data_IF_406373210089
#
_entry.id   IF_406373210089
#
_cell.length_a   1.000
_cell.length_b   1.000
_cell.length_c   1.000
_cell.angle_alpha   90.00
_cell.angle_beta   90.00
_cell.angle_gamma   90.00
#
_symmetry.space_group_name_H-M   'P 1'
#
loop_
_entity.id
_entity.type
_entity.pdbx_description
1 polymer ?
2 polymer ?
3 non-polymer ?
4 non-polymer ?
5 non-polymer ?
6 water ?
#
# COMPACT_ATOMS: atom_id res chain seq x y z
N UNK A 1 -3.87 -7.69 -27.27
CA UNK A 1 -4.92 -8.16 -26.32
C UNK A 1 -4.19 -8.65 -25.06
N UNK A 2 -4.82 -8.46 -23.92
CA UNK A 2 -4.18 -8.74 -22.64
C UNK A 2 -4.33 -10.20 -22.29
N UNK A 3 -3.48 -10.68 -21.37
CA UNK A 3 -3.64 -12.05 -20.91
C UNK A 3 -4.83 -12.14 -19.96
N UNK A 4 -5.31 -13.37 -19.73
CA UNK A 4 -6.37 -13.56 -18.75
C UNK A 4 -6.00 -13.01 -17.38
N UNK A 5 -4.76 -13.27 -16.96
CA UNK A 5 -4.31 -12.73 -15.67
C UNK A 5 -4.35 -11.20 -15.65
N UNK A 6 -3.86 -10.58 -16.72
CA UNK A 6 -3.87 -9.11 -16.78
C UNK A 6 -5.30 -8.57 -16.78
N UNK A 7 -6.22 -9.22 -17.48
CA UNK A 7 -7.61 -8.78 -17.46
C UNK A 7 -8.23 -8.95 -16.10
N UNK A 8 -7.83 -9.99 -15.36
CA UNK A 8 -8.30 -10.18 -13.99
C UNK A 8 -7.87 -9.04 -13.08
N UNK A 9 -6.60 -8.62 -13.19
CA UNK A 9 -6.11 -7.51 -12.40
C UNK A 9 -6.86 -6.22 -12.77
N UNK A 10 -7.09 -5.98 -14.06
CA UNK A 10 -7.85 -4.79 -14.51
C UNK A 10 -9.27 -4.87 -13.98
N UNK A 11 -9.85 -6.06 -13.95
CA UNK A 11 -11.20 -6.26 -13.45
C UNK A 11 -11.34 -5.89 -11.98
N UNK A 12 -10.28 -6.10 -11.20
CA UNK A 12 -10.30 -5.75 -9.78
C UNK A 12 -10.46 -4.25 -9.61
N UNK A 13 -9.82 -3.48 -10.49
CA UNK A 13 -10.02 -2.03 -10.50
C UNK A 13 -11.48 -1.71 -10.78
N UNK A 14 -12.06 -2.35 -11.78
CA UNK A 14 -13.45 -2.12 -12.12
C UNK A 14 -14.38 -2.42 -10.94
N UNK A 15 -14.10 -3.50 -10.21
CA UNK A 15 -14.92 -3.83 -9.07
C UNK A 15 -14.88 -2.70 -8.03
N UNK A 16 -13.69 -2.19 -7.73
CA UNK A 16 -13.58 -1.10 -6.75
C UNK A 16 -14.41 0.10 -7.17
N UNK A 17 -14.29 0.47 -8.43
CA UNK A 17 -14.97 1.68 -8.90
C UNK A 17 -16.49 1.53 -8.90
N UNK A 18 -17.02 0.30 -9.03
CA UNK A 18 -18.47 0.13 -8.94
C UNK A 18 -19.00 0.70 -7.64
N UNK A 19 -18.19 0.64 -6.57
CA UNK A 19 -18.59 1.10 -5.25
C UNK A 19 -18.04 2.48 -4.91
N UNK A 20 -16.84 2.81 -5.37
CA UNK A 20 -16.31 4.16 -5.10
C UNK A 20 -17.03 5.25 -5.84
N UNK A 21 -17.66 4.91 -6.96
CA UNK A 21 -18.43 5.91 -7.71
C UNK A 21 -19.84 6.14 -7.16
N UNK A 22 -20.24 5.40 -6.12
CA UNK A 22 -21.60 5.58 -5.60
C UNK A 22 -21.82 7.02 -5.14
N UNK A 23 -20.86 7.57 -4.38
CA UNK A 23 -21.05 8.91 -3.84
C UNK A 23 -19.68 9.49 -3.45
N UNK A 24 -19.69 10.80 -3.20
CA UNK A 24 -18.50 11.46 -2.64
C UNK A 24 -17.28 11.32 -3.52
N UNK A 25 -16.14 11.14 -2.89
CA UNK A 25 -14.86 11.01 -3.58
C UNK A 25 -14.79 9.67 -4.33
N UNK A 26 -14.35 9.70 -5.60
CA UNK A 26 -14.31 8.47 -6.39
C UNK A 26 -13.12 7.59 -6.04
N UNK A 27 -12.25 8.01 -5.09
CA UNK A 27 -11.25 7.14 -4.51
C UNK A 27 -11.59 6.86 -3.05
N UNK A 28 -12.88 6.83 -2.76
CA UNK A 28 -13.36 6.53 -1.41
C UNK A 28 -14.55 5.60 -1.51
N UNK A 29 -14.50 4.52 -0.75
CA UNK A 29 -15.63 3.63 -0.47
C UNK A 29 -15.96 3.84 1.00
N UNK A 30 -17.12 4.43 1.29
CA UNK A 30 -17.51 4.76 2.66
C UNK A 30 -18.04 3.51 3.35
N UNK A 31 -18.38 3.64 4.62
CA UNK A 31 -18.74 2.47 5.41
C UNK A 31 -19.93 1.72 4.80
N UNK A 32 -20.99 2.42 4.40
CA UNK A 32 -22.15 1.71 3.84
C UNK A 32 -21.82 1.10 2.48
N UNK A 33 -20.99 1.79 1.68
CA UNK A 33 -20.55 1.25 0.40
C UNK A 33 -19.76 -0.05 0.58
N UNK A 34 -18.93 -0.11 1.62
CA UNK A 34 -18.14 -1.32 1.85
C UNK A 34 -19.06 -2.48 2.23
N UNK A 35 -20.08 -2.20 3.05
CA UNK A 35 -21.02 -3.26 3.38
C UNK A 35 -21.62 -3.81 2.08
N UNK A 36 -21.97 -2.92 1.16
CA UNK A 36 -22.55 -3.36 -0.10
C UNK A 36 -21.53 -4.14 -0.93
N UNK A 37 -20.29 -3.68 -0.93
CA UNK A 37 -19.24 -4.37 -1.67
C UNK A 37 -19.05 -5.78 -1.14
N UNK A 38 -18.95 -5.91 0.18
CA UNK A 38 -18.74 -7.24 0.76
C UNK A 38 -19.92 -8.16 0.49
N UNK A 39 -21.14 -7.63 0.59
CA UNK A 39 -22.32 -8.49 0.39
C UNK A 39 -22.39 -9.01 -1.03
N UNK A 40 -21.97 -8.21 -2.00
CA UNK A 40 -22.05 -8.58 -3.41
C UNK A 40 -20.80 -9.31 -3.91
N UNK A 41 -19.62 -8.92 -3.44
CA UNK A 41 -18.38 -9.39 -4.08
C UNK A 41 -17.63 -10.46 -3.30
N UNK A 42 -17.95 -10.69 -2.03
CA UNK A 42 -17.10 -11.58 -1.23
C UNK A 42 -17.88 -12.80 -0.74
N UNK A 43 -17.20 -13.94 -0.56
CA UNK A 43 -17.89 -15.15 -0.11
C UNK A 43 -18.29 -15.07 1.35
N UNK A 44 -19.14 -16.04 1.76
CA UNK A 44 -19.70 -15.99 3.11
C UNK A 44 -18.59 -15.99 4.17
N UNK A 45 -17.53 -16.80 3.98
CA UNK A 45 -16.49 -16.86 5.01
C UNK A 45 -15.75 -15.54 5.15
N UNK A 46 -15.81 -14.67 4.13
CA UNK A 46 -15.27 -13.32 4.27
C UNK A 46 -16.30 -12.38 4.88
N UNK A 47 -17.54 -12.41 4.37
CA UNK A 47 -18.58 -11.53 4.88
C UNK A 47 -18.84 -11.75 6.38
N UNK A 48 -18.71 -12.99 6.83
CA UNK A 48 -19.08 -13.30 8.21
C UNK A 48 -18.27 -12.47 9.22
N UNK A 49 -17.08 -12.02 8.83
CA UNK A 49 -16.30 -11.20 9.76
C UNK A 49 -17.10 -9.96 10.19
N UNK A 50 -17.96 -9.46 9.32
CA UNK A 50 -18.75 -8.29 9.65
C UNK A 50 -18.23 -7.10 8.90
N UNK A 51 -19.11 -6.32 8.25
CA UNK A 51 -18.64 -5.21 7.44
C UNK A 51 -18.01 -4.11 8.29
N UNK A 52 -18.50 -3.91 9.52
CA UNK A 52 -17.87 -2.90 10.38
C UNK A 52 -16.47 -3.33 10.81
N UNK A 53 -16.30 -4.62 11.10
CA UNK A 53 -14.99 -5.13 11.49
C UNK A 53 -14.01 -4.95 10.35
N UNK A 54 -14.42 -5.34 9.12
CA UNK A 54 -13.57 -5.11 7.95
C UNK A 54 -13.23 -3.63 7.76
N UNK A 55 -14.22 -2.76 7.90
CA UNK A 55 -13.97 -1.34 7.67
C UNK A 55 -12.90 -0.81 8.61
N UNK A 56 -12.97 -1.20 9.89
CA UNK A 56 -11.96 -0.73 10.82
C UNK A 56 -10.59 -1.30 10.47
N UNK A 57 -10.56 -2.54 9.98
CA UNK A 57 -9.27 -3.13 9.63
C UNK A 57 -8.67 -2.47 8.39
N UNK A 58 -9.51 -2.10 7.43
CA UNK A 58 -9.02 -1.57 6.17
C UNK A 58 -8.77 -0.06 6.15
N UNK A 59 -9.43 0.70 6.99
CA UNK A 59 -9.26 2.17 6.98
C UNK A 59 -8.05 2.51 7.85
N UNK A 60 -6.86 2.31 7.26
CA UNK A 60 -5.63 2.35 8.06
C UNK A 60 -5.29 3.76 8.53
N UNK A 61 -5.69 4.79 7.79
CA UNK A 61 -5.47 6.17 8.21
C UNK A 61 -6.69 6.77 8.92
N UNK A 62 -7.70 5.95 9.22
CA UNK A 62 -8.94 6.36 9.95
C UNK A 62 -9.47 7.71 9.46
N UNK A 63 -9.60 7.82 8.14
CA UNK A 63 -10.21 8.99 7.51
C UNK A 63 -11.65 8.73 7.09
N UNK A 64 -12.22 7.57 7.46
CA UNK A 64 -13.63 7.31 7.20
C UNK A 64 -13.94 6.75 5.84
N UNK A 65 -12.94 6.32 5.10
CA UNK A 65 -13.15 5.68 3.82
C UNK A 65 -12.05 4.66 3.54
N UNK A 66 -12.35 3.75 2.61
CA UNK A 66 -11.43 2.77 2.08
C UNK A 66 -11.05 3.26 0.68
N UNK A 67 -9.80 3.71 0.53
CA UNK A 67 -9.36 4.12 -0.78
C UNK A 67 -8.90 2.88 -1.56
N UNK A 68 -8.45 3.06 -2.82
CA UNK A 68 -8.11 1.91 -3.63
C UNK A 68 -6.97 1.09 -3.03
N UNK A 69 -5.94 1.75 -2.53
CA UNK A 69 -4.85 1.02 -1.92
C UNK A 69 -5.34 0.18 -0.73
N UNK A 70 -6.21 0.76 0.11
CA UNK A 70 -6.73 0.01 1.25
C UNK A 70 -7.59 -1.17 0.79
N UNK A 71 -8.38 -0.98 -0.26
CA UNK A 71 -9.15 -2.07 -0.85
C UNK A 71 -8.24 -3.20 -1.30
N UNK A 72 -7.04 -2.90 -1.79
CA UNK A 72 -6.12 -3.98 -2.19
C UNK A 72 -5.67 -4.82 -0.99
N UNK A 73 -5.73 -4.28 0.23
CA UNK A 73 -5.50 -5.11 1.41
C UNK A 73 -6.56 -6.19 1.50
N UNK A 74 -7.82 -5.83 1.28
CA UNK A 74 -8.90 -6.79 1.28
C UNK A 74 -8.68 -7.82 0.17
N UNK A 75 -8.31 -7.38 -1.03
CA UNK A 75 -8.03 -8.29 -2.13
C UNK A 75 -6.92 -9.27 -1.75
N UNK A 76 -5.82 -8.78 -1.15
CA UNK A 76 -4.75 -9.68 -0.69
C UNK A 76 -5.32 -10.73 0.27
N UNK A 77 -6.08 -10.30 1.28
CA UNK A 77 -6.58 -11.23 2.29
C UNK A 77 -7.55 -12.21 1.68
N UNK A 78 -8.39 -11.74 0.75
CA UNK A 78 -9.35 -12.65 0.12
C UNK A 78 -8.61 -13.70 -0.67
N UNK A 79 -7.56 -13.28 -1.37
CA UNK A 79 -6.77 -14.18 -2.19
C UNK A 79 -6.10 -15.22 -1.34
N UNK A 80 -5.45 -14.79 -0.25
CA UNK A 80 -4.77 -15.75 0.59
C UNK A 80 -5.76 -16.76 1.15
N UNK A 81 -6.93 -16.26 1.56
CA UNK A 81 -7.95 -17.13 2.16
C UNK A 81 -8.52 -18.10 1.14
N UNK A 82 -8.82 -17.60 -0.07
CA UNK A 82 -9.35 -18.47 -1.11
C UNK A 82 -8.35 -19.56 -1.49
N UNK A 83 -7.04 -19.20 -1.53
CA UNK A 83 -6.02 -20.18 -1.84
C UNK A 83 -5.91 -21.24 -0.74
N UNK A 84 -5.89 -20.80 0.51
CA UNK A 84 -5.81 -21.74 1.64
C UNK A 84 -6.99 -22.70 1.62
N UNK A 85 -8.17 -22.22 1.24
CA UNK A 85 -9.37 -23.06 1.25
C UNK A 85 -9.32 -24.07 0.11
N UNK A 86 -9.00 -23.62 -1.09
CA UNK A 86 -8.92 -24.48 -2.27
C UNK A 86 -7.67 -25.35 -2.29
N UNK A 87 -6.73 -25.12 -1.39
CA UNK A 87 -5.45 -25.87 -1.32
C UNK A 87 -5.23 -26.20 0.16
N UNK A 88 -6.26 -26.67 0.86
CA UNK A 88 -6.15 -26.97 2.31
C UNK A 88 -5.00 -27.94 2.52
N UNK B 1 20.08 20.61 -1.39
CA UNK B 1 19.85 19.98 -0.05
C UNK B 1 18.32 19.76 0.11
N UNK B 2 17.97 18.71 0.76
CA UNK B 2 16.56 18.34 0.97
C UNK B 2 15.96 19.22 2.08
N UNK B 3 14.64 19.37 2.04
CA UNK B 3 13.97 20.11 3.10
C UNK B 3 13.91 19.26 4.38
N UNK B 4 13.59 19.92 5.51
CA UNK B 4 13.44 19.16 6.75
C UNK B 4 12.38 18.08 6.64
N UNK B 5 11.29 18.37 5.94
CA UNK B 5 10.24 17.35 5.79
C UNK B 5 10.73 16.18 4.95
N UNK B 6 11.37 16.46 3.81
CA UNK B 6 11.90 15.39 2.97
C UNK B 6 12.95 14.56 3.72
N UNK B 7 13.80 15.24 4.52
CA UNK B 7 14.77 14.50 5.32
C UNK B 7 14.06 13.60 6.33
N UNK B 8 12.92 14.04 6.88
CA UNK B 8 12.19 13.22 7.84
C UNK B 8 11.67 11.96 7.18
N UNK B 9 11.16 12.09 5.96
CA UNK B 9 10.65 10.94 5.23
C UNK B 9 11.79 9.96 4.89
N UNK B 10 12.94 10.47 4.46
CA UNK B 10 14.08 9.61 4.20
C UNK B 10 14.59 8.92 5.46
N UNK B 11 14.46 9.59 6.60
CA UNK B 11 14.87 8.98 7.88
C UNK B 11 13.93 7.84 8.26
N UNK B 12 12.66 7.91 7.89
CA UNK B 12 11.75 6.80 8.15
C UNK B 12 12.22 5.53 7.42
N UNK B 13 12.68 5.71 6.19
CA UNK B 13 13.30 4.61 5.45
C UNK B 13 14.47 4.04 6.25
N UNK B 14 15.33 4.93 6.76
CA UNK B 14 16.50 4.49 7.51
C UNK B 14 16.10 3.71 8.76
N UNK B 15 15.03 4.14 9.44
CA UNK B 15 14.55 3.41 10.62
C UNK B 15 14.17 1.98 10.22
N UNK B 16 13.46 1.83 9.11
CA UNK B 16 13.08 0.49 8.66
C UNK B 16 14.32 -0.35 8.36
N UNK B 17 15.28 0.21 7.66
CA UNK B 17 16.44 -0.58 7.28
C UNK B 17 17.28 -0.95 8.50
N UNK B 18 17.23 -0.15 9.57
CA UNK B 18 18.00 -0.48 10.76
C UNK B 18 17.64 -1.88 11.24
N UNK B 19 16.38 -2.25 11.08
CA UNK B 19 15.85 -3.55 11.48
C UNK B 19 15.78 -4.51 10.32
N UNK B 20 15.46 -4.06 9.10
CA UNK B 20 15.42 -5.02 7.98
C UNK B 20 16.80 -5.60 7.65
N UNK B 21 17.88 -4.85 7.87
CA UNK B 21 19.20 -5.34 7.60
C UNK B 21 19.70 -6.40 8.58
N UNK B 22 18.98 -6.66 9.67
CA UNK B 22 19.50 -7.53 10.71
C UNK B 22 19.77 -8.93 10.15
N UNK B 23 18.78 -9.54 9.49
CA UNK B 23 18.94 -10.93 9.04
C UNK B 23 18.02 -11.22 7.85
N UNK B 24 18.23 -12.38 7.24
CA UNK B 24 17.32 -12.87 6.23
C UNK B 24 17.27 -11.97 5.03
N UNK B 25 16.08 -11.81 4.48
CA UNK B 25 15.80 -10.86 3.41
C UNK B 25 15.94 -9.47 3.98
N UNK B 26 16.78 -8.65 3.36
CA UNK B 26 17.05 -7.33 3.91
C UNK B 26 15.94 -6.33 3.57
N UNK B 27 14.91 -6.76 2.84
CA UNK B 27 13.67 -6.01 2.72
C UNK B 27 12.53 -6.67 3.50
N UNK B 28 12.88 -7.33 4.59
CA UNK B 28 11.91 -7.96 5.47
C UNK B 28 12.32 -7.73 6.92
N UNK B 29 11.34 -7.42 7.78
CA UNK B 29 11.48 -7.36 9.23
C UNK B 29 10.64 -8.51 9.82
N UNK B 30 11.30 -9.37 10.57
CA UNK B 30 10.64 -10.55 11.15
C UNK B 30 10.03 -10.21 12.51
N UNK B 31 9.34 -11.20 13.12
CA UNK B 31 8.58 -10.90 14.32
C UNK B 31 9.49 -10.37 15.43
N UNK B 32 10.65 -11.00 15.64
CA UNK B 32 11.50 -10.53 16.73
C UNK B 32 12.09 -9.15 16.42
N UNK B 33 12.42 -8.91 15.15
CA UNK B 33 12.93 -7.60 14.73
C UNK B 33 11.89 -6.52 14.97
N UNK B 34 10.60 -6.83 14.70
CA UNK B 34 9.55 -5.84 14.94
C UNK B 34 9.43 -5.52 16.44
N UNK B 35 9.50 -6.55 17.30
CA UNK B 35 9.43 -6.31 18.73
C UNK B 35 10.52 -5.34 19.13
N UNK B 36 11.73 -5.56 18.63
CA UNK B 36 12.87 -4.66 18.93
C UNK B 36 12.52 -3.26 18.41
N UNK B 37 12.03 -3.14 17.19
CA UNK B 37 11.67 -1.84 16.60
C UNK B 37 10.65 -1.12 17.48
N UNK B 38 9.59 -1.81 17.87
CA UNK B 38 8.57 -1.18 18.68
C UNK B 38 9.14 -0.73 20.02
N UNK B 39 9.93 -1.59 20.67
CA UNK B 39 10.45 -1.25 21.98
C UNK B 39 11.32 -0.01 21.92
N UNK B 40 12.08 0.14 20.83
CA UNK B 40 13.12 1.16 20.74
C UNK B 40 12.61 2.46 20.13
N UNK B 41 11.75 2.36 19.12
CA UNK B 41 11.36 3.49 18.31
C UNK B 41 9.96 4.03 18.58
N UNK B 42 9.12 3.30 19.28
CA UNK B 42 7.75 3.78 19.38
C UNK B 42 7.40 4.19 20.81
N UNK B 43 6.42 5.09 20.96
CA UNK B 43 6.03 5.54 22.29
C UNK B 43 5.27 4.44 23.03
N UNK B 44 5.11 4.67 24.35
CA UNK B 44 4.47 3.71 25.22
C UNK B 44 3.11 3.29 24.74
N UNK B 45 2.31 4.26 24.25
CA UNK B 45 0.93 3.96 23.90
C UNK B 45 0.83 3.15 22.62
N UNK B 46 1.89 3.17 21.79
CA UNK B 46 1.97 2.26 20.65
C UNK B 46 2.48 0.90 21.09
N UNK B 47 3.51 0.87 21.96
CA UNK B 47 4.06 -0.41 22.43
C UNK B 47 3.02 -1.23 23.15
N UNK B 48 2.12 -0.55 23.88
CA UNK B 48 1.16 -1.24 24.73
C UNK B 48 0.33 -2.25 23.94
N UNK B 49 0.10 -1.99 22.67
CA UNK B 49 -0.70 -2.91 21.88
C UNK B 49 -0.08 -4.31 21.82
N UNK B 50 1.22 -4.39 21.90
CA UNK B 50 1.91 -5.66 21.94
C UNK B 50 2.48 -6.01 20.59
N UNK B 51 3.69 -6.61 20.60
CA UNK B 51 4.39 -6.78 19.33
C UNK B 51 3.74 -7.84 18.47
N UNK B 52 3.24 -8.93 19.10
CA UNK B 52 2.55 -9.98 18.31
C UNK B 52 1.29 -9.44 17.65
N UNK B 53 0.49 -8.65 18.38
CA UNK B 53 -0.70 -8.03 17.80
C UNK B 53 -0.34 -7.14 16.63
N UNK B 54 0.67 -6.26 16.82
CA UNK B 54 1.12 -5.40 15.73
C UNK B 54 1.59 -6.23 14.56
N UNK B 55 2.35 -7.29 14.81
CA UNK B 55 2.91 -8.05 13.69
C UNK B 55 1.80 -8.63 12.84
N UNK B 56 0.76 -9.19 13.48
CA UNK B 56 -0.34 -9.79 12.75
C UNK B 56 -1.14 -8.73 11.99
N UNK B 57 -1.25 -7.52 12.53
CA UNK B 57 -1.97 -6.46 11.83
C UNK B 57 -1.19 -6.01 10.60
N UNK B 58 0.14 -5.93 10.72
CA UNK B 58 0.97 -5.37 9.66
C UNK B 58 1.25 -6.36 8.54
N UNK B 59 1.26 -7.67 8.85
CA UNK B 59 1.68 -8.71 7.89
C UNK B 59 0.44 -9.08 7.09
N UNK B 60 0.10 -8.20 6.12
CA UNK B 60 -1.20 -8.32 5.47
C UNK B 60 -1.29 -9.54 4.56
N UNK B 61 -0.18 -10.00 3.99
CA UNK B 61 -0.18 -11.22 3.15
C UNK B 61 0.18 -12.49 3.95
N UNK B 62 0.27 -12.40 5.26
CA UNK B 62 0.60 -13.52 6.15
C UNK B 62 1.75 -14.37 5.62
N UNK B 63 2.87 -13.73 5.30
CA UNK B 63 4.06 -14.46 4.89
C UNK B 63 5.13 -14.47 5.96
N UNK B 64 4.84 -13.96 7.14
CA UNK B 64 5.80 -14.07 8.23
C UNK B 64 6.82 -12.95 8.26
N UNK B 65 6.60 -11.92 7.45
CA UNK B 65 7.49 -10.77 7.38
C UNK B 65 6.68 -9.50 7.20
N UNK B 66 7.26 -8.40 7.66
CA UNK B 66 6.75 -7.05 7.44
C UNK B 66 7.70 -6.39 6.45
N UNK B 67 7.23 -6.20 5.22
CA UNK B 67 8.03 -5.49 4.25
C UNK B 67 7.89 -3.98 4.46
N UNK B 68 8.59 -3.21 3.64
CA UNK B 68 8.59 -1.78 3.87
C UNK B 68 7.20 -1.17 3.73
N UNK B 69 6.43 -1.62 2.74
CA UNK B 69 5.09 -1.11 2.56
C UNK B 69 4.23 -1.41 3.77
N UNK B 70 4.35 -2.60 4.31
CA UNK B 70 3.65 -3.00 5.54
C UNK B 70 4.12 -2.17 6.75
N UNK B 71 5.39 -1.88 6.84
CA UNK B 71 5.93 -1.02 7.87
C UNK B 71 5.29 0.37 7.77
N UNK B 72 5.05 0.86 6.55
CA UNK B 72 4.42 2.17 6.41
C UNK B 72 2.98 2.23 6.96
N UNK B 73 2.30 1.08 7.08
CA UNK B 73 1.03 1.06 7.79
C UNK B 73 1.24 1.49 9.26
N UNK B 74 2.26 0.93 9.89
CA UNK B 74 2.60 1.35 11.25
C UNK B 74 2.91 2.84 11.30
N UNK B 75 3.71 3.32 10.34
CA UNK B 75 4.03 4.75 10.31
C UNK B 75 2.78 5.60 10.21
N UNK B 76 1.85 5.24 9.33
CA UNK B 76 0.59 5.96 9.19
C UNK B 76 -0.12 5.97 10.53
N UNK B 77 -0.22 4.78 11.15
CA UNK B 77 -1.00 4.69 12.37
C UNK B 77 -0.31 5.41 13.50
N UNK B 78 1.01 5.37 13.55
CA UNK B 78 1.72 6.15 14.54
C UNK B 78 1.55 7.64 14.33
N UNK B 79 1.54 8.07 13.08
CA UNK B 79 1.38 9.50 12.80
C UNK B 79 0.01 10.02 13.16
N UNK B 80 -1.04 9.29 12.82
CA UNK B 80 -2.39 9.67 13.19
C UNK B 80 -2.50 9.74 14.71
N UNK B 81 -1.98 8.74 15.43
CA UNK B 81 -2.11 8.72 16.89
C UNK B 81 -1.32 9.86 17.52
N UNK B 82 -0.10 10.11 17.02
CA UNK B 82 0.71 11.22 17.53
C UNK B 82 0.06 12.56 17.25
N UNK B 83 -0.56 12.73 16.09
CA UNK B 83 -1.26 13.98 15.80
C UNK B 83 -2.43 14.19 16.76
N UNK B 84 -3.18 13.12 17.05
CA UNK B 84 -4.26 13.22 18.02
C UNK B 84 -3.72 13.64 19.38
N UNK B 85 -2.60 13.04 19.80
CA UNK B 85 -2.05 13.43 21.10
C UNK B 85 -1.60 14.89 21.08
N UNK B 86 -0.99 15.32 19.98
CA UNK B 86 -0.51 16.71 19.87
C UNK B 86 -1.65 17.71 19.97
N UNK B 87 -2.79 17.40 19.35
CA UNK B 87 -3.95 18.29 19.45
C UNK B 87 -4.61 18.26 20.83
N UNK B 88 -4.61 17.10 21.50
CA UNK B 88 -5.11 17.04 22.87
C UNK B 88 -4.19 17.82 23.83
N UNK C 1 -20.71 -17.07 -7.93
CA UNK C 1 -19.36 -16.48 -7.75
C UNK C 1 -19.35 -15.07 -8.33
N UNK C 2 -18.90 -14.11 -7.54
CA UNK C 2 -18.86 -12.71 -7.97
C UNK C 2 -17.71 -12.46 -8.95
N UNK C 3 -17.78 -11.31 -9.61
CA UNK C 3 -16.67 -10.86 -10.45
C UNK C 3 -15.34 -10.87 -9.69
N UNK C 4 -15.32 -10.32 -8.48
CA UNK C 4 -14.09 -10.28 -7.70
C UNK C 4 -13.59 -11.69 -7.40
N UNK C 5 -14.51 -12.61 -7.07
CA UNK C 5 -14.09 -13.96 -6.76
C UNK C 5 -13.50 -14.66 -8.00
N UNK C 6 -14.11 -14.44 -9.17
CA UNK C 6 -13.59 -15.01 -10.40
C UNK C 6 -12.21 -14.44 -10.73
N UNK C 7 -11.99 -13.17 -10.46
CA UNK C 7 -10.66 -12.53 -10.70
C UNK C 7 -9.63 -13.21 -9.78
N UNK C 8 -9.95 -13.36 -8.50
CA UNK C 8 -9.07 -14.03 -7.55
C UNK C 8 -8.83 -15.48 -7.98
N UNK C 9 -9.86 -16.18 -8.46
CA UNK C 9 -9.69 -17.54 -8.92
C UNK C 9 -8.72 -17.59 -10.08
N UNK C 10 -8.80 -16.60 -10.99
CA UNK C 10 -7.83 -16.52 -12.08
C UNK C 10 -6.41 -16.38 -11.57
N UNK C 11 -6.17 -15.54 -10.54
CA UNK C 11 -4.82 -15.41 -9.98
C UNK C 11 -4.33 -16.75 -9.45
N UNK C 12 -5.17 -17.41 -8.67
CA UNK C 12 -4.82 -18.70 -8.08
C UNK C 12 -4.54 -19.74 -9.15
N UNK C 13 -5.42 -19.83 -10.14
CA UNK C 13 -5.23 -20.81 -11.20
C UNK C 13 -3.94 -20.56 -11.98
N UNK C 14 -3.60 -19.28 -12.20
CA UNK C 14 -2.38 -18.96 -12.93
C UNK C 14 -1.16 -19.35 -12.10
N UNK C 15 -1.19 -19.03 -10.82
CA UNK C 15 -0.11 -19.45 -9.92
C UNK C 15 0.09 -20.96 -10.00
N UNK C 16 -1.00 -21.74 -9.91
CA UNK C 16 -0.89 -23.19 -9.92
C UNK C 16 -0.45 -23.73 -11.26
N UNK C 17 -0.79 -23.05 -12.34
CA UNK C 17 -0.39 -23.56 -13.64
C UNK C 17 1.13 -23.74 -13.71
N UNK C 18 1.86 -22.83 -13.05
CA UNK C 18 3.33 -22.84 -13.06
C UNK C 18 3.95 -23.44 -11.81
N UNK C 19 3.33 -23.29 -10.64
CA UNK C 19 3.93 -23.83 -9.44
C UNK C 19 4.11 -25.34 -9.46
N UNK C 20 3.24 -26.10 -10.14
CA UNK C 20 3.29 -27.55 -10.10
C UNK C 20 4.43 -28.15 -10.91
N UNK C 21 5.11 -27.36 -11.75
CA UNK C 21 5.98 -27.96 -12.78
C UNK C 21 7.25 -28.55 -12.19
N UNK C 22 7.87 -27.85 -11.26
CA UNK C 22 9.18 -28.21 -10.69
C UNK C 22 9.17 -28.11 -9.17
N UNK C 23 9.96 -28.96 -8.53
CA UNK C 23 10.14 -28.80 -7.09
C UNK C 23 8.83 -28.86 -6.35
N UNK C 24 8.71 -28.06 -5.32
CA UNK C 24 7.47 -28.05 -4.54
C UNK C 24 6.30 -27.67 -5.45
N UNK C 25 5.19 -28.41 -5.44
CA UNK C 25 4.08 -28.07 -6.36
C UNK C 25 3.23 -26.88 -5.95
N UNK C 26 3.44 -26.28 -4.77
CA UNK C 26 2.69 -25.11 -4.36
C UNK C 26 3.56 -23.87 -4.15
N UNK C 27 4.76 -23.86 -4.75
CA UNK C 27 5.61 -22.69 -4.80
C UNK C 27 6.20 -22.52 -6.19
N UNK C 28 6.54 -21.28 -6.50
CA UNK C 28 7.20 -20.95 -7.76
C UNK C 28 8.71 -20.79 -7.54
N UNK C 29 9.52 -21.63 -8.18
CA UNK C 29 10.94 -21.41 -8.16
C UNK C 29 11.23 -20.35 -9.22
N UNK C 30 12.50 -19.98 -9.37
CA UNK C 30 12.83 -18.83 -10.22
C UNK C 30 12.40 -19.10 -11.66
N UNK C 31 12.63 -20.32 -12.13
CA UNK C 31 12.27 -20.67 -13.51
C UNK C 31 10.78 -20.67 -13.75
N UNK C 32 10.01 -21.17 -12.78
CA UNK C 32 8.55 -21.13 -12.88
C UNK C 32 8.04 -19.69 -12.87
N UNK C 33 8.59 -18.87 -11.99
CA UNK C 33 8.17 -17.48 -11.87
C UNK C 33 8.50 -16.71 -13.13
N UNK C 34 9.68 -16.94 -13.68
CA UNK C 34 10.05 -16.27 -14.92
C UNK C 34 9.16 -16.69 -16.08
N UNK C 35 8.76 -17.97 -16.13
CA UNK C 35 7.85 -18.40 -17.19
C UNK C 35 6.48 -17.73 -17.03
N UNK C 36 5.95 -17.72 -15.80
CA UNK C 36 4.69 -17.03 -15.55
C UNK C 36 4.78 -15.56 -15.98
N UNK C 37 5.84 -14.88 -15.55
CA UNK C 37 5.95 -13.46 -15.88
C UNK C 37 6.08 -13.28 -17.38
N UNK C 38 6.83 -14.17 -18.05
CA UNK C 38 7.11 -14.01 -19.48
C UNK C 38 5.85 -14.17 -20.31
N UNK C 39 4.98 -15.11 -19.92
CA UNK C 39 3.78 -15.38 -20.70
C UNK C 39 2.60 -14.59 -20.19
N UNK C 40 2.27 -14.74 -18.91
CA UNK C 40 1.03 -14.16 -18.42
C UNK C 40 1.16 -12.72 -17.93
N UNK C 41 2.36 -12.14 -17.86
CA UNK C 41 2.51 -10.71 -17.61
C UNK C 41 3.32 -10.06 -18.72
N UNK C 42 3.20 -10.57 -19.93
CA UNK C 42 4.00 -10.06 -21.03
C UNK C 42 3.72 -8.60 -21.33
N UNK C 43 2.54 -8.11 -20.99
CA UNK C 43 2.23 -6.71 -21.21
C UNK C 43 2.51 -5.86 -19.98
N UNK C 44 2.00 -6.28 -18.82
CA UNK C 44 2.15 -5.49 -17.61
C UNK C 44 3.61 -5.36 -17.21
N UNK C 45 4.43 -6.37 -17.53
CA UNK C 45 5.86 -6.37 -17.24
C UNK C 45 6.68 -6.46 -18.52
N UNK C 46 6.22 -5.76 -19.55
CA UNK C 46 6.90 -5.81 -20.85
C UNK C 46 8.34 -5.33 -20.74
N UNK C 47 8.55 -4.16 -20.14
CA UNK C 47 9.91 -3.60 -20.09
C UNK C 47 10.81 -4.46 -19.18
N UNK C 48 10.28 -4.88 -18.05
CA UNK C 48 11.05 -5.68 -17.10
C UNK C 48 11.45 -7.03 -17.70
N UNK C 49 10.58 -7.63 -18.53
CA UNK C 49 10.85 -8.92 -19.16
C UNK C 49 12.05 -8.87 -20.11
N UNK C 50 12.48 -7.66 -20.49
CA UNK C 50 13.61 -7.54 -21.40
C UNK C 50 14.93 -7.72 -20.67
N UNK C 51 14.94 -7.65 -19.34
CA UNK C 51 16.17 -7.85 -18.57
C UNK C 51 15.91 -8.95 -17.55
N UNK C 52 16.46 -10.13 -17.75
CA UNK C 52 16.22 -11.28 -16.85
C UNK C 52 16.69 -10.92 -15.44
N UNK C 53 17.65 -10.02 -15.30
CA UNK C 53 18.15 -9.63 -13.97
C UNK C 53 17.09 -8.76 -13.26
N UNK C 54 16.25 -8.03 -13.98
CA UNK C 54 15.19 -7.27 -13.31
C UNK C 54 14.13 -8.20 -12.74
N UNK C 55 13.76 -9.23 -13.48
CA UNK C 55 12.79 -10.20 -13.00
C UNK C 55 13.34 -10.94 -11.80
N UNK C 56 14.63 -11.30 -11.82
CA UNK C 56 15.28 -11.89 -10.65
C UNK C 56 15.10 -11.02 -9.41
N UNK C 57 15.35 -9.73 -9.55
CA UNK C 57 15.31 -8.82 -8.40
C UNK C 57 13.90 -8.74 -7.83
N UNK C 58 12.88 -8.74 -8.70
CA UNK C 58 11.46 -8.74 -8.27
C UNK C 58 11.22 -9.98 -7.41
N UNK C 59 11.69 -11.15 -7.86
CA UNK C 59 11.48 -12.41 -7.12
C UNK C 59 12.17 -12.34 -5.77
N UNK C 60 13.43 -11.90 -5.76
CA UNK C 60 14.22 -11.84 -4.51
C UNK C 60 13.52 -10.94 -3.51
N UNK C 61 12.97 -9.83 -3.98
CA UNK C 61 12.26 -8.92 -3.07
C UNK C 61 11.02 -9.57 -2.47
N UNK C 62 10.30 -10.36 -3.27
CA UNK C 62 9.08 -11.04 -2.79
C UNK C 62 9.39 -12.26 -1.92
N UNK C 63 10.58 -12.86 -2.05
CA UNK C 63 10.93 -14.08 -1.32
C UNK C 63 11.37 -13.75 0.10
N UNK C 64 10.37 -13.42 0.93
CA UNK C 64 10.68 -12.87 2.22
C UNK C 64 11.27 -13.88 3.21
N UNK C 65 11.04 -15.17 3.03
CA UNK C 65 11.68 -16.17 3.91
C UNK C 65 12.95 -16.75 3.31
N UNK C 66 13.39 -16.20 2.17
CA UNK C 66 14.71 -16.46 1.59
C UNK C 66 14.93 -17.93 1.27
N UNK C 67 13.88 -18.65 0.85
CA UNK C 67 14.03 -20.05 0.48
C UNK C 67 14.07 -20.27 -1.04
N UNK C 68 14.20 -19.22 -1.84
CA UNK C 68 14.41 -19.30 -3.27
C UNK C 68 13.19 -19.81 -4.03
N UNK C 69 12.02 -19.62 -3.43
CA UNK C 69 10.77 -19.92 -4.11
C UNK C 69 9.68 -19.02 -3.51
N UNK C 70 8.65 -18.77 -4.31
CA UNK C 70 7.56 -17.90 -3.89
C UNK C 70 6.35 -18.76 -3.50
N UNK C 71 5.92 -18.61 -2.27
CA UNK C 71 4.61 -19.12 -1.88
C UNK C 71 3.53 -18.23 -2.47
N UNK C 72 2.28 -18.72 -2.40
CA UNK C 72 1.20 -17.91 -2.88
C UNK C 72 1.11 -16.62 -2.09
N UNK C 73 1.31 -16.69 -0.77
CA UNK C 73 1.28 -15.50 0.09
C UNK C 73 2.32 -14.48 -0.38
N UNK C 74 3.53 -14.93 -0.70
CA UNK C 74 4.56 -14.00 -1.23
C UNK C 74 4.16 -13.45 -2.60
N UNK C 75 3.67 -14.33 -3.46
CA UNK C 75 3.28 -13.96 -4.82
C UNK C 75 2.14 -12.96 -4.86
N UNK C 76 1.13 -13.09 -3.99
CA UNK C 76 -0.01 -12.21 -4.12
C UNK C 76 0.37 -10.73 -3.89
N UNK C 77 1.46 -10.44 -3.18
CA UNK C 77 1.91 -9.05 -3.06
C UNK C 77 2.23 -8.43 -4.42
N UNK C 78 2.81 -9.20 -5.33
CA UNK C 78 3.09 -8.70 -6.67
C UNK C 78 1.79 -8.43 -7.40
N UNK C 79 0.81 -9.31 -7.27
CA UNK C 79 -0.47 -9.07 -7.95
C UNK C 79 -1.07 -7.74 -7.51
N UNK C 80 -1.06 -7.47 -6.20
CA UNK C 80 -1.61 -6.19 -5.73
C UNK C 80 -0.83 -5.02 -6.29
N UNK C 81 0.51 -5.11 -6.28
CA UNK C 81 1.35 -4.06 -6.81
C UNK C 81 1.12 -3.82 -8.31
N UNK C 82 0.93 -4.89 -9.08
CA UNK C 82 0.69 -4.70 -10.51
C UNK C 82 -0.71 -4.15 -10.80
N UNK C 83 -1.70 -4.50 -9.98
CA UNK C 83 -3.01 -3.88 -10.07
C UNK C 83 -2.92 -2.39 -9.79
N UNK C 84 -2.20 -2.01 -8.72
CA UNK C 84 -1.97 -0.61 -8.44
C UNK C 84 -1.30 0.08 -9.63
N UNK C 85 -0.26 -0.55 -10.18
CA UNK C 85 0.48 0.10 -11.27
C UNK C 85 -0.42 0.30 -12.49
N UNK C 86 -1.28 -0.69 -12.76
CA UNK C 86 -2.21 -0.56 -13.88
C UNK C 86 -3.15 0.61 -13.66
N UNK C 87 -3.71 0.71 -12.45
CA UNK C 87 -4.59 1.83 -12.10
C UNK C 87 -3.89 3.17 -12.33
N UNK C 88 -2.62 3.29 -11.89
CA UNK C 88 -1.85 4.49 -12.08
C UNK C 88 -1.69 4.82 -13.56
N UNK C 89 -1.46 3.80 -14.39
CA UNK C 89 -1.21 4.04 -15.82
C UNK C 89 -2.48 4.46 -16.56
N UNK C 90 -3.63 3.92 -16.16
CA UNK C 90 -4.91 4.24 -16.85
C UNK C 90 -5.24 5.71 -16.55
N UNK C 91 -4.83 6.23 -15.39
CA UNK C 91 -5.09 7.61 -14.99
C UNK C 91 -4.13 8.63 -15.59
N UNK C 92 -2.87 8.27 -15.81
CA UNK C 92 -1.98 9.20 -16.52
C UNK C 92 -2.48 9.41 -17.95
N UNK C 93 -2.80 8.30 -18.62
CA UNK C 93 -3.23 8.33 -20.03
C UNK C 93 -2.15 7.81 -20.96
N UNK C 94 -2.51 7.45 -22.18
CA UNK C 94 -1.55 6.88 -23.16
C UNK C 94 -0.96 7.99 -24.03
N UNK C 95 0.02 7.66 -24.88
CA UNK C 95 0.67 8.63 -25.79
C UNK C 95 0.78 7.99 -27.18
N UNK C 96 0.40 8.71 -28.23
CA UNK C 96 0.41 8.17 -29.60
C UNK C 96 1.81 8.01 -30.16
N UNK C 98 3.98 9.74 -33.59
CA UNK C 98 4.11 9.14 -34.93
C UNK C 98 5.49 9.33 -35.51
N UNK C 99 5.61 10.01 -36.65
CA UNK C 99 6.93 10.31 -37.28
C UNK C 99 7.62 11.41 -36.48
N UNK D 1 12.74 11.03 22.91
CA UNK D 1 12.08 10.67 21.66
C UNK D 1 13.05 9.99 20.70
N UNK D 2 12.59 8.93 20.07
CA UNK D 2 13.38 8.20 19.10
C UNK D 2 13.49 8.95 17.79
N UNK D 3 14.33 8.44 16.91
CA UNK D 3 14.47 8.96 15.53
C UNK D 3 13.10 8.92 14.87
N UNK D 4 12.39 7.79 14.98
CA UNK D 4 11.11 7.69 14.29
C UNK D 4 10.12 8.71 14.82
N UNK D 5 10.06 8.88 16.15
CA UNK D 5 9.11 9.81 16.74
C UNK D 5 9.42 11.23 16.30
N UNK D 6 10.69 11.57 16.19
CA UNK D 6 11.11 12.92 15.79
C UNK D 6 10.69 13.14 14.34
N UNK D 7 10.82 12.13 13.50
CA UNK D 7 10.39 12.25 12.10
C UNK D 7 8.89 12.46 12.00
N UNK D 8 8.11 11.74 12.82
CA UNK D 8 6.66 11.93 12.80
C UNK D 8 6.30 13.30 13.32
N UNK D 9 7.04 13.80 14.33
CA UNK D 9 6.74 15.12 14.84
C UNK D 9 7.05 16.18 13.79
N UNK D 10 8.08 15.96 12.99
CA UNK D 10 8.36 16.88 11.88
C UNK D 10 7.20 16.94 10.89
N UNK D 11 6.62 15.78 10.57
CA UNK D 11 5.45 15.75 9.69
C UNK D 11 4.31 16.54 10.32
N UNK D 12 3.99 16.24 11.59
CA UNK D 12 2.89 16.89 12.27
C UNK D 12 3.11 18.40 12.30
N UNK D 13 4.32 18.80 12.65
CA UNK D 13 4.53 20.24 12.85
C UNK D 13 4.54 20.96 11.52
N UNK D 14 4.97 20.30 10.45
CA UNK D 14 4.96 20.92 9.14
C UNK D 14 3.53 21.15 8.68
N UNK D 15 2.70 20.10 8.79
CA UNK D 15 1.28 20.23 8.51
C UNK D 15 0.65 21.39 9.27
N UNK D 16 0.89 21.45 10.60
CA UNK D 16 0.27 22.48 11.42
C UNK D 16 0.76 23.88 11.09
N UNK D 17 2.01 24.00 10.63
CA UNK D 17 2.50 25.32 10.30
C UNK D 17 1.67 25.96 9.19
N UNK D 18 1.10 25.15 8.31
CA UNK D 18 0.24 25.64 7.24
C UNK D 18 -1.24 25.59 7.59
N UNK D 19 -1.67 24.54 8.29
CA UNK D 19 -3.11 24.41 8.57
C UNK D 19 -3.62 25.51 9.47
N UNK D 20 -2.74 26.09 10.29
CA UNK D 20 -3.17 27.12 11.23
C UNK D 20 -3.35 28.49 10.57
N UNK D 21 -2.74 28.74 9.41
CA UNK D 21 -2.71 30.09 8.87
C UNK D 21 -4.08 30.58 8.39
N UNK D 22 -5.07 29.69 8.25
CA UNK D 22 -6.36 30.15 7.73
C UNK D 22 -7.45 29.15 8.07
N UNK D 23 -8.66 29.66 8.27
CA UNK D 23 -9.81 28.78 8.44
C UNK D 23 -9.66 27.83 9.61
N UNK D 24 -10.12 26.59 9.42
CA UNK D 24 -9.99 25.58 10.48
C UNK D 24 -8.52 25.35 10.75
N UNK D 25 -8.05 25.50 12.00
CA UNK D 25 -6.61 25.42 12.25
C UNK D 25 -6.03 24.02 12.13
N UNK D 26 -6.86 22.99 11.97
CA UNK D 26 -6.37 21.62 11.88
C UNK D 26 -6.58 21.00 10.50
N UNK D 27 -6.98 21.79 9.50
CA UNK D 27 -7.07 21.29 8.13
C UNK D 27 -6.37 22.25 7.17
N UNK D 28 -5.93 21.70 6.04
CA UNK D 28 -5.32 22.47 4.97
C UNK D 28 -6.34 22.74 3.88
N UNK D 29 -6.48 24.00 3.49
CA UNK D 29 -7.29 24.27 2.30
C UNK D 29 -6.38 24.12 1.08
N UNK D 30 -6.98 24.21 -0.10
CA UNK D 30 -6.24 23.97 -1.36
C UNK D 30 -5.03 24.91 -1.43
N UNK D 31 -5.17 26.16 -1.00
CA UNK D 31 -4.06 27.11 -1.12
C UNK D 31 -2.91 26.81 -0.19
N UNK D 32 -3.21 26.39 1.04
CA UNK D 32 -2.14 26.05 1.98
C UNK D 32 -1.47 24.75 1.61
N UNK D 33 -2.22 23.79 1.05
CA UNK D 33 -1.61 22.55 0.58
C UNK D 33 -0.63 22.83 -0.55
N UNK D 34 -1.04 23.67 -1.52
CA UNK D 34 -0.15 24.01 -2.62
C UNK D 34 1.12 24.69 -2.11
N UNK D 35 0.99 25.58 -1.11
CA UNK D 35 2.15 26.25 -0.53
C UNK D 35 3.08 25.26 0.18
N UNK D 36 2.51 24.31 0.93
CA UNK D 36 3.30 23.27 1.58
C UNK D 36 4.06 22.45 0.55
N UNK D 37 3.35 21.94 -0.46
CA UNK D 37 3.99 21.12 -1.49
C UNK D 37 5.08 21.90 -2.20
N UNK D 38 4.83 23.18 -2.47
CA UNK D 38 5.77 24.00 -3.23
C UNK D 38 7.05 24.25 -2.44
N UNK D 39 6.92 24.41 -1.14
CA UNK D 39 8.11 24.75 -0.32
C UNK D 39 8.71 23.50 0.28
N UNK D 40 7.95 22.68 0.98
CA UNK D 40 8.54 21.62 1.75
C UNK D 40 8.67 20.29 1.01
N UNK D 41 8.09 20.16 -0.15
CA UNK D 41 8.29 19.00 -1.00
C UNK D 41 8.84 19.42 -2.36
N UNK D 42 9.67 20.48 -2.38
CA UNK D 42 10.11 21.06 -3.65
C UNK D 42 10.99 20.08 -4.42
N UNK D 43 11.60 19.10 -3.76
CA UNK D 43 12.41 18.11 -4.47
C UNK D 43 11.62 16.83 -4.75
N UNK D 44 10.94 16.30 -3.74
CA UNK D 44 10.19 15.07 -3.93
C UNK D 44 9.06 15.23 -4.94
N UNK D 45 8.42 16.39 -4.98
CA UNK D 45 7.41 16.69 -5.97
C UNK D 45 7.87 17.75 -6.95
N UNK D 46 9.14 17.69 -7.34
CA UNK D 46 9.69 18.71 -8.24
C UNK D 46 8.96 18.74 -9.58
N UNK D 47 8.74 17.58 -10.19
CA UNK D 47 8.07 17.56 -11.48
C UNK D 47 6.61 17.96 -11.34
N UNK D 48 5.94 17.45 -10.31
CA UNK D 48 4.53 17.76 -10.13
C UNK D 48 4.30 19.24 -9.82
N UNK D 49 5.23 19.87 -9.11
CA UNK D 49 5.06 21.27 -8.76
C UNK D 49 5.00 22.20 -9.97
N UNK D 50 5.41 21.74 -11.16
CA UNK D 50 5.36 22.60 -12.32
C UNK D 50 3.99 22.60 -13.00
N UNK D 51 3.05 21.78 -12.52
CA UNK D 51 1.77 21.57 -13.23
C UNK D 51 0.69 21.62 -12.16
N UNK D 52 0.12 22.82 -11.96
CA UNK D 52 -0.84 23.01 -10.88
C UNK D 52 -2.00 22.02 -10.99
N UNK D 53 -2.33 21.60 -12.21
CA UNK D 53 -3.37 20.60 -12.40
C UNK D 53 -3.04 19.29 -11.72
N UNK D 54 -1.78 18.86 -11.80
CA UNK D 54 -1.35 17.61 -11.17
C UNK D 54 -1.45 17.74 -9.66
N UNK D 55 -1.08 18.90 -9.13
CA UNK D 55 -1.16 19.10 -7.69
C UNK D 55 -2.61 19.03 -7.23
N UNK D 56 -3.53 19.61 -8.02
CA UNK D 56 -4.94 19.54 -7.66
C UNK D 56 -5.45 18.11 -7.74
N UNK D 57 -4.97 17.32 -8.71
CA UNK D 57 -5.35 15.92 -8.76
C UNK D 57 -4.93 15.23 -7.46
N UNK D 58 -3.75 15.57 -6.95
CA UNK D 58 -3.26 14.94 -5.72
C UNK D 58 -4.14 15.29 -4.54
N UNK D 59 -4.44 16.58 -4.38
CA UNK D 59 -5.37 17.04 -3.34
C UNK D 59 -6.70 16.28 -3.41
N UNK D 60 -7.37 16.34 -4.58
CA UNK D 60 -8.70 15.76 -4.66
C UNK D 60 -8.66 14.27 -4.31
N UNK D 61 -7.59 13.58 -4.71
CA UNK D 61 -7.51 12.15 -4.44
C UNK D 61 -7.31 11.87 -2.94
N UNK D 62 -6.67 12.78 -2.22
CA UNK D 62 -6.47 12.61 -0.78
C UNK D 62 -7.70 13.04 0.02
N UNK D 63 -8.53 13.92 -0.55
CA UNK D 63 -9.68 14.50 0.15
C UNK D 63 -10.87 13.53 0.16
N UNK D 64 -10.74 12.49 0.99
CA UNK D 64 -11.64 11.36 0.86
C UNK D 64 -13.06 11.70 1.31
N UNK D 65 -13.25 12.68 2.21
CA UNK D 65 -14.59 13.10 2.62
C UNK D 65 -15.12 14.26 1.79
N UNK D 66 -14.37 14.68 0.77
CA UNK D 66 -14.84 15.59 -0.26
C UNK D 66 -15.30 16.93 0.30
N UNK D 67 -14.55 17.48 1.26
CA UNK D 67 -14.89 18.78 1.82
C UNK D 67 -13.91 19.87 1.41
N UNK D 68 -13.06 19.60 0.42
CA UNK D 68 -12.10 20.54 -0.15
C UNK D 68 -11.06 20.98 0.87
N UNK D 69 -10.93 20.21 1.95
CA UNK D 69 -9.93 20.44 2.97
C UNK D 69 -9.22 19.11 3.23
N UNK D 70 -7.93 19.20 3.59
CA UNK D 70 -7.17 18.02 3.96
C UNK D 70 -6.96 17.99 5.48
N UNK D 71 -7.49 16.95 6.11
CA UNK D 71 -7.15 16.63 7.48
C UNK D 71 -5.78 15.99 7.51
N UNK D 72 -5.21 15.94 8.72
CA UNK D 72 -3.96 15.23 8.87
C UNK D 72 -4.11 13.78 8.45
N UNK D 73 -5.24 13.15 8.82
CA UNK D 73 -5.44 11.75 8.48
C UNK D 73 -5.42 11.57 6.96
N UNK D 74 -6.08 12.48 6.22
CA UNK D 74 -5.99 12.39 4.75
C UNK D 74 -4.56 12.66 4.27
N UNK D 75 -3.93 13.67 4.86
CA UNK D 75 -2.60 14.11 4.43
C UNK D 75 -1.52 13.05 4.63
N UNK D 76 -1.58 12.26 5.72
CA UNK D 76 -0.50 11.32 5.98
C UNK D 76 -0.41 10.22 4.91
N UNK D 77 -1.47 9.97 4.14
CA UNK D 77 -1.38 9.03 3.03
C UNK D 77 -0.35 9.50 2.01
N UNK D 78 -0.30 10.81 1.77
CA UNK D 78 0.71 11.34 0.84
C UNK D 78 2.10 11.16 1.39
N UNK D 79 2.27 11.39 2.70
CA UNK D 79 3.56 11.22 3.36
C UNK D 79 4.06 9.80 3.12
N UNK D 80 3.21 8.79 3.34
CA UNK D 80 3.63 7.41 3.14
C UNK D 80 3.94 7.10 1.66
N UNK D 81 3.16 7.61 0.74
CA UNK D 81 3.42 7.39 -0.67
C UNK D 81 4.77 8.00 -1.10
N UNK D 82 5.08 9.20 -0.61
CA UNK D 82 6.33 9.86 -1.01
C UNK D 82 7.55 9.20 -0.35
N UNK D 83 7.40 8.67 0.87
CA UNK D 83 8.46 7.89 1.49
C UNK D 83 8.75 6.65 0.66
N UNK D 84 7.71 5.93 0.28
CA UNK D 84 7.88 4.77 -0.60
C UNK D 84 8.58 5.16 -1.90
N UNK D 85 8.15 6.26 -2.51
CA UNK D 85 8.71 6.65 -3.80
C UNK D 85 10.17 7.10 -3.69
N UNK D 86 10.52 7.76 -2.59
CA UNK D 86 11.91 8.11 -2.35
C UNK D 86 12.78 6.86 -2.30
N UNK D 87 12.34 5.87 -1.54
CA UNK D 87 13.09 4.63 -1.42
C UNK D 87 13.28 3.99 -2.79
N UNK D 88 12.22 3.90 -3.58
CA UNK D 88 12.35 3.41 -4.95
C UNK D 88 13.37 4.19 -5.74
N UNK D 89 13.31 5.52 -5.67
CA UNK D 89 14.26 6.32 -6.45
C UNK D 89 15.71 6.09 -6.01
N UNK D 90 15.96 6.04 -4.69
CA UNK D 90 17.33 5.87 -4.23
C UNK D 90 17.90 4.51 -4.62
N UNK D 91 17.04 3.50 -4.76
CA UNK D 91 17.50 2.17 -5.18
C UNK D 91 17.73 2.04 -6.68
X LIG E 1 -8.75 5.35 4.65
X LIG F 1 -16.97 7.25 -3.26
X LIG G 1 4.36 -2.16 -8.94
X LIG G 1 4.65 -1.48 -7.75
X LIG G 1 3.62 -0.45 -7.41
X LIG G 1 3.78 -0.04 -6.06
X LIG G 1 3.26 -1.00 -5.14
X LIG G 1 2.40 -0.35 -4.12
X LIG G 1 1.34 -1.23 -3.78
X LIG G 1 0.11 -0.56 -3.57
X LIG G 1 -0.96 -1.55 -3.22
X LIG G 1 -0.52 -2.37 -2.14
X LIG G 1 -1.51 -2.61 -1.16
X LIG G 1 -1.49 -1.52 -0.14
X LIG G 1 -0.89 -1.97 1.07
X LIG G 1 -0.88 -0.97 2.08
X LIG G 1 0.33 -0.11 1.91
X LIG G 1 0.35 0.95 2.85
X LIG G 1 0.74 2.19 2.29
X LIG G 1 2.12 2.09 1.69
X LIG G 1 2.48 3.33 1.11
X LIG G 1 3.23 3.20 -0.08
X LIG G 1 2.32 2.95 -1.22
X LIG G 1 2.91 3.36 -2.44
X LIG G 1 2.30 4.52 -3.01
X LIG G 1 2.53 4.52 -4.47
X LIG G 1 3.39 5.60 -4.83
X LIG G 1 2.68 6.82 -4.99
X LIG G 1 3.61 7.98 -4.81
X LIG G 1 2.91 9.20 -4.65
X LIG G 1 3.43 -2.45 -8.92
X LIG G 1 5.61 -0.99 -7.85
X LIG G 1 4.72 -2.19 -6.93
X LIG G 1 2.62 -0.87 -7.56
X LIG G 1 3.73 0.41 -8.07
X LIG G 1 4.10 -1.51 -4.65
X LIG G 1 2.68 -1.74 -5.69
X LIG G 1 1.99 0.58 -4.53
X LIG G 1 2.98 -0.11 -3.23
X LIG G 1 -0.19 -0.02 -4.47
X LIG G 1 0.21 0.16 -2.76
X LIG G 1 -1.18 -2.17 -4.08
X LIG G 1 -1.87 -1.03 -2.93
X LIG G 1 -1.33 -3.56 -0.67
X LIG G 1 -2.50 -2.64 -1.63
X LIG G 1 -2.51 -1.19 0.06
X LIG G 1 -0.92 -0.68 -0.53
X LIG G 1 -0.86 -1.44 3.07
X LIG G 1 -1.78 -0.35 2.01
X LIG G 1 0.33 0.30 0.91
X LIG G 1 1.23 -0.72 2.02
X LIG G 1 0.75 2.97 3.05
X LIG G 1 0.04 2.49 1.50
X LIG G 1 2.14 1.33 0.92
X LIG G 1 2.84 1.82 2.46
X LIG G 1 3.94 2.38 0.02
X LIG G 1 3.80 4.12 -0.27
X LIG G 1 1.38 3.48 -1.06
X LIG G 1 2.09 1.88 -1.27
X LIG G 1 2.73 5.41 -2.56
X LIG G 1 1.24 4.51 -2.81
X LIG G 1 1.58 4.62 -5.00
X LIG G 1 3.00 3.58 -4.77
X LIG G 1 1.87 6.88 -4.26
X LIG G 1 2.24 6.86 -5.99
X LIG G 1 4.27 8.05 -5.66
X LIG G 1 4.21 7.81 -3.91
X LIG G 1 3.06 9.55 -3.76
X LIG H 1 4.17 -9.53 4.87
X LIG I 1 15.60 -8.68 7.25
X LIG J 1 10.11 -25.28 2.16
X LIG J 1 10.34 -23.90 2.18
X LIG J 1 10.60 -23.38 3.55
X LIG J 1 9.46 -23.65 4.37
X LIG J 1 8.56 -22.56 4.43
X LIG J 1 8.77 -21.83 5.72
X LIG J 1 7.66 -20.99 5.96
X LIG J 1 8.01 -19.74 6.55
X LIG J 1 7.21 -18.66 5.92
X LIG J 1 7.02 -17.60 6.86
X LIG J 1 8.24 -16.90 7.12
X LIG J 1 8.69 -17.17 8.51
X LIG J 1 9.55 -16.12 8.91
X LIG J 1 10.89 -16.29 8.44
X LIG J 1 11.71 -16.97 9.49
X LIG J 1 12.54 -16.01 10.14
X LIG J 1 11.88 -15.32 11.19
X LIG J 1 12.90 -14.67 12.07
X LIG J 1 12.25 -14.02 13.15
X LIG J 1 12.04 -14.86 14.28
X LIG J 1 10.70 -14.63 14.85
X LIG J 1 10.65 -15.13 16.18
X LIG J 1 9.52 -14.70 16.92
X LIG J 1 9.88 -13.50 17.72
X LIG J 1 8.86 -13.19 18.64
X LIG J 1 8.89 -11.83 19.06
X LIG J 1 7.61 -11.47 19.74
X LIG J 1 7.01 -10.33 19.20
X LIG J 1 9.90 -25.56 1.25
X LIG J 1 9.47 -23.39 1.76
X LIG J 1 11.20 -23.66 1.55
X LIG J 1 10.78 -22.31 3.52
X LIG J 1 11.48 -23.88 3.97
X LIG J 1 7.53 -22.92 4.37
X LIG J 1 8.73 -21.89 3.59
X LIG J 1 9.69 -21.25 5.66
X LIG J 1 8.88 -22.55 6.53
X LIG J 1 9.08 -19.54 6.40
X LIG J 1 7.82 -19.77 7.62
X LIG J 1 6.24 -19.04 5.61
X LIG J 1 7.73 -18.29 5.05
X LIG J 1 8.07 -15.83 6.99
X LIG J 1 9.00 -17.22 6.42
X LIG J 1 9.22 -18.12 8.53
X LIG J 1 7.83 -17.23 9.17
X LIG J 1 11.31 -15.31 8.21
X LIG J 1 10.88 -16.88 7.52
X LIG J 1 12.32 -17.74 9.03
X LIG J 1 11.05 -17.44 10.21
X LIG J 1 11.29 -16.02 11.78
X LIG J 1 11.21 -14.58 10.77
X LIG J 1 13.46 -13.93 11.49
X LIG J 1 13.60 -15.41 12.45
X LIG J 1 12.81 -14.67 15.03
X LIG J 1 12.14 -15.91 13.97
X LIG J 1 9.93 -15.12 14.24
X LIG J 1 10.48 -13.55 14.86
X LIG J 1 9.17 -15.50 17.57
X LIG J 1 8.71 -14.45 16.23
X LIG J 1 10.04 -12.67 17.06
X LIG J 1 10.82 -13.70 18.25
X LIG J 1 9.03 -11.18 18.19
X LIG J 1 9.73 -11.66 19.74
X LIG J 1 7.81 -11.32 20.80
X LIG J 1 6.92 -12.31 19.65
X LIG J 1 6.49 -10.56 18.42
X LIG K 1 -1.97 -23.91 -3.89
X LIG L 1 9.79 -17.94 -0.14
X LIG M 1 7.20 -25.40 -8.01
X LIG N 1 -11.15 16.39 3.62
X LIG O 1 -6.56 25.75 7.86
#
# INVERSE_FOLDING_TARGET
>A
MLTELEKALNSIIDVYNKYSLIKGNFNAVYRDDLKKLLETESPQYIRKKGADVWFKELDINTDGAVNFQEFLILVIKMGVAAHKKSCE
>B
MLTELEKALNSIIDVYNKYSLIKGNFNAVYRDDLKKLLETESPQYIRKKGADVWFKELDINTDGAVNFQEFLILVIKMGVAAHKKSCE
>C
MSQLERNIETIINTFHQYSVKLGHPDTLNQGEFKELVRKDLQNFLKKENKNEKVIEHIMEDLDTNADKQLSFEEFIMLMARLTWASNEKMNEGDEGPGH
>D
MSQLERNIETIINTFHQYSVKLGHPDTLNQGEFKELVRKDLQNFLKKENKNEKVIEHIMEDLDTNADKQLSFEEFIMLMARLTWASNEKMNEGDEGPGH
>E hetero
1 CA CA
>F hetero
1 CA CA
>G hetero
1 2PE O1 C2 C3 O4 C5 C6 O7 C8 C9 O10 C11 C12 O13 C14 C15 O16 C17 C18 O19 C20 C21 O22 C23 C24 O25 C26 C27 O28 HO1 H21 H22 H31 H32 H51 H52 H61 H62 H81 H82 H91 H92 H111 H112 H121 H122 H141 H142 H151 H152 H171 H172 H181 H182 H201 H202 H211 H212 H231 H232 H241 H242 H261 H262 H271 H272 HO2
>H hetero
1 CA CA
>I hetero
1 CA CA
>J hetero
1 2PE O1 C2 C3 O4 C5 C6 O7 C8 C9 O10 C11 C12 O13 C14 C15 O16 C17 C18 O19 C20 C21 O22 C23 C24 O25 C26 C27 O28 HO1 H21 H22 H31 H32 H51 H52 H61 H62 H81 H82 H91 H92 H111 H112 H121 H122 H141 H142 H151 H152 H171 H172 H181 H182 H201 H202 H211 H212 H231 H232 H241 H242 H261 H262 H271 H272 HO2
>K hetero
1 ZN ZN
>L hetero
1 CA CA
>M hetero
1 CA CA
>N hetero
1 CA CA
>O hetero
1 CA CA
#
